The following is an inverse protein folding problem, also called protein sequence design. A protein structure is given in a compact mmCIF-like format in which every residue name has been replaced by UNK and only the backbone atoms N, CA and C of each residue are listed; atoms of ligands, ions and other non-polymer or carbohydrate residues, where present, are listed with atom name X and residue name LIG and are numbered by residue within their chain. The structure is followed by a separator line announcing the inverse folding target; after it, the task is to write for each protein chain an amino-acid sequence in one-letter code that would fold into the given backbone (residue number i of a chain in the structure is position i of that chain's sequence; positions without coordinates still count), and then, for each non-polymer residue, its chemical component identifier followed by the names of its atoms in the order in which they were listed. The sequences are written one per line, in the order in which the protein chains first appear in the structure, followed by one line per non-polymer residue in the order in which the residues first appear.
data_IF_449696947436
#
_entry.id   IF_449696947436
#
_cell.length_a   1.000
_cell.length_b   1.000
_cell.length_c   1.000
_cell.angle_alpha   90.00
_cell.angle_beta   90.00
_cell.angle_gamma   90.00
#
_symmetry.space_group_name_H-M   'P 1'
#
loop_
_entity.id
_entity.type
_entity.pdbx_description
1 polymer ?
#
# COMPACT_ATOMS: atom_id res chain seq x y z
N UNK A 1 26.71 17.87 -1.65
CA UNK A 1 26.21 16.94 -1.06
C UNK A 1 24.65 16.62 -1.01
N UNK A 2 24.18 16.58 -2.40
CA UNK A 2 22.16 17.01 -1.97
C UNK A 2 22.12 15.41 -1.66
N UNK A 3 21.42 15.38 -0.34
CA UNK A 3 20.72 14.20 -0.03
C UNK A 3 19.49 14.19 -0.40
N UNK A 4 19.77 13.25 -1.70
CA UNK A 4 18.16 12.92 -1.98
C UNK A 4 17.71 11.92 -0.92
N UNK A 5 16.23 12.82 -1.01
CA UNK A 5 15.19 12.66 -0.11
C UNK A 5 14.50 10.97 -0.38
N UNK A 6 14.71 10.30 0.07
CA UNK A 6 13.64 9.12 -0.23
C UNK A 6 12.86 9.19 -0.50
N UNK A 7 11.75 9.02 -1.59
CA UNK A 7 10.17 9.21 -1.88
C UNK A 7 9.41 8.37 -1.07
N UNK A 8 9.80 6.96 -0.78
CA UNK A 8 9.62 6.39 0.07
C UNK A 8 8.56 7.29 2.04
N UNK A 9 9.76 7.63 2.17
CA UNK A 9 10.08 8.85 3.06
C UNK A 9 8.82 10.09 3.69
N UNK A 10 8.26 10.40 2.35
CA UNK A 10 7.16 11.02 2.28
C UNK A 10 5.72 10.61 2.63
N UNK A 11 5.61 9.46 2.59
CA UNK A 11 4.58 8.67 2.66
C UNK A 11 4.32 7.95 3.80
N UNK A 12 4.99 8.29 4.79
CA UNK A 12 4.60 7.75 6.11
C UNK A 12 4.45 8.98 6.97
N UNK A 13 3.13 9.06 6.49
CA UNK A 13 2.22 10.20 7.78
C UNK A 13 2.74 8.92 9.34
N UNK A 14 3.34 9.63 10.52
CA UNK A 14 3.38 8.84 10.84
C UNK A 14 1.37 8.48 11.99
N UNK A 15 1.33 7.15 12.23
CA UNK A 15 0.03 6.67 12.37
C UNK A 15 -0.94 7.19 12.81
N UNK A 16 -0.02 7.45 14.64
CA UNK A 16 -0.62 8.62 15.47
C UNK A 16 -1.11 10.04 14.67
N UNK A 17 -0.50 10.63 14.11
CA UNK A 17 -1.32 12.21 13.34
C UNK A 17 -2.40 11.44 12.98
N UNK A 18 -2.36 10.68 12.10
CA UNK A 18 -3.77 10.40 11.38
C UNK A 18 -5.12 10.47 12.44
N UNK A 19 -4.48 9.22 13.10
CA UNK A 19 -5.60 8.89 14.05
C UNK A 19 -6.02 10.13 14.76
N UNK A 20 -4.89 10.95 15.40
CA UNK A 20 -5.49 11.93 16.29
C UNK A 20 -6.07 12.83 15.51
N UNK A 21 -6.23 13.39 14.26
CA UNK A 21 -6.96 14.18 13.25
C UNK A 21 -8.22 13.61 13.08
N UNK A 22 -8.58 12.13 13.29
CA UNK A 22 -9.34 11.56 12.30
C UNK A 22 -10.46 11.15 13.78
N UNK A 23 -9.81 11.16 14.51
CA UNK A 23 -10.31 10.85 16.10
C UNK A 23 -11.11 11.88 16.53
N UNK A 24 -11.51 12.81 15.81
CA UNK A 24 -12.83 13.57 16.19
C UNK A 24 -13.91 13.49 15.76
N UNK A 25 -14.37 12.56 14.91
CA UNK A 25 -15.37 11.65 14.44
C UNK A 25 -14.87 10.20 14.48
N UNK A 26 -16.26 9.72 14.62
CA UNK A 26 -16.40 7.97 14.65
C UNK A 26 -16.00 7.54 12.84
N UNK A 27 -14.57 6.66 12.64
CA UNK A 27 -14.96 6.28 11.33
C UNK A 27 -14.54 4.66 11.71
N UNK A 28 -14.27 4.04 10.26
CA UNK A 28 -14.67 2.60 10.31
C UNK A 28 -13.48 2.26 9.58
N UNK A 29 -12.87 3.54 8.54
CA UNK A 29 -11.71 3.36 7.65
C UNK A 29 -11.26 4.43 7.66
N UNK A 30 -9.91 4.86 7.78
CA UNK A 30 -9.22 6.05 7.23
C UNK A 30 -8.51 6.43 6.02
N UNK A 31 -8.89 7.24 4.93
CA UNK A 31 -8.65 7.69 3.78
C UNK A 31 -7.37 8.72 3.81
N UNK A 32 -6.47 8.30 3.39
CA UNK A 32 -5.73 9.83 3.47
C UNK A 32 -5.39 10.10 1.91
N UNK A 33 -6.16 11.59 1.74
CA UNK A 33 -5.92 11.68 0.19
C UNK A 33 -4.89 12.65 0.05
N UNK A 34 -3.78 12.24 -1.12
CA UNK A 34 -2.27 13.34 -0.74
C UNK A 34 -2.74 14.41 -2.04
N UNK A 35 -2.64 15.61 -2.00
CA UNK A 35 -2.45 16.04 -2.89
C UNK A 35 -1.70 17.08 -3.77
N UNK A 36 -0.72 15.91 -4.65
CA UNK A 36 0.34 16.39 -4.93
C UNK A 36 0.44 15.49 -6.64
N UNK A 37 1.39 15.93 -7.19
CA UNK A 37 1.51 15.10 -8.98
C UNK A 37 2.58 14.09 -8.56
N UNK A 38 2.04 12.66 -7.62
CA UNK A 38 2.76 11.69 -7.65
C UNK A 38 2.17 10.71 -8.38
N UNK A 39 2.58 9.32 -8.74
CA UNK A 39 1.78 8.58 -9.14
C UNK A 39 2.12 7.47 -7.76
N UNK A 40 1.14 7.16 -6.83
CA UNK A 40 1.20 6.01 -5.92
C UNK A 40 0.42 6.06 -4.69
N UNK A 41 0.52 4.92 -3.80
CA UNK A 41 -0.13 5.11 -2.44
C UNK A 41 0.71 4.13 -1.40
N UNK A 42 -0.02 3.64 -0.27
CA UNK A 42 0.54 2.74 0.36
C UNK A 42 -1.02 2.91 1.28
N UNK A 43 -1.28 1.36 1.64
CA UNK A 43 -2.31 0.92 2.63
C UNK A 43 -1.13 -0.11 4.14
N UNK A 44 -1.86 0.06 4.99
CA UNK A 44 -1.24 -0.29 5.98
C UNK A 44 -2.80 -1.43 6.95
N UNK A 45 -2.79 -2.42 6.92
CA UNK A 45 -3.77 -3.04 7.23
C UNK A 45 -3.99 -2.83 9.02
N UNK A 46 -5.68 -2.84 8.72
CA UNK A 46 -6.43 -1.74 10.29
C UNK A 46 -5.66 -0.56 10.35
N UNK A 47 -5.32 -0.27 9.59
CA UNK A 47 -4.25 1.27 9.64
C UNK A 47 -5.42 2.08 9.05
N UNK A 48 -4.61 2.77 7.79
CA UNK A 48 -5.21 2.98 7.14
C UNK A 48 -4.48 3.09 5.67
N UNK A 49 -5.62 3.83 4.40
CA UNK A 49 -4.76 3.64 3.15
C UNK A 49 -4.48 5.31 2.88
N UNK A 50 -2.85 5.29 1.96
CA UNK A 50 -3.10 7.00 1.72
C UNK A 50 -3.15 6.65 -0.41
N UNK A 51 -3.81 7.65 -0.47
CA UNK A 51 -3.54 7.85 -2.54
C UNK A 51 -3.10 8.84 -2.55
N UNK A 52 -2.41 9.35 -3.84
CA UNK A 52 -2.23 10.38 -4.42
C UNK A 52 -3.53 10.73 -5.23
N UNK A 53 -3.32 12.11 -5.16
CA UNK A 53 -4.81 12.77 -5.80
C UNK A 53 -5.10 13.22 -7.06
N UNK A 54 -3.63 13.56 -7.99
CA UNK A 54 -3.67 14.22 -8.74
C UNK A 54 -2.70 13.70 -9.53
N UNK A 55 -2.88 13.19 -10.77
CA UNK A 55 -2.54 12.27 -12.28
C UNK A 55 -2.80 13.34 -13.25
N UNK A 56 -1.52 14.21 -14.05
CA UNK A 56 -1.28 15.05 -14.71
C UNK A 56 -1.45 14.73 -16.15
N UNK A 57 -0.73 13.19 -16.15
CA UNK A 57 -0.54 12.36 -17.22
C UNK A 57 -1.99 12.44 -18.13
N UNK A 58 -2.45 12.64 -19.60
CA UNK A 58 -3.64 12.78 -20.18
C UNK A 58 -4.05 11.22 -20.58
N UNK A 59 -5.19 10.77 -20.46
CA UNK A 59 -5.70 9.62 -20.67
C UNK A 59 -4.95 8.63 -19.44
N UNK A 60 -4.50 8.75 -18.09
CA UNK A 60 -4.48 8.23 -17.29
C UNK A 60 -5.14 8.16 -15.76
N UNK A 61 -5.83 8.80 -16.12
CA UNK A 61 -6.66 9.65 -14.96
C UNK A 61 -7.03 8.23 -13.96
N UNK A 62 -7.74 7.06 -14.71
CA UNK A 62 -8.21 5.78 -14.35
C UNK A 62 -7.10 4.61 -13.58
N UNK A 63 -5.77 5.50 -13.60
CA UNK A 63 -4.05 4.79 -12.79
C UNK A 63 -4.66 5.11 -11.09
N UNK A 64 -5.55 6.54 -10.70
CA UNK A 64 -5.34 6.84 -9.28
C UNK A 64 -6.80 5.96 -8.90
N UNK A 65 -8.08 5.59 -9.46
CA UNK A 65 -8.80 4.77 -8.91
C UNK A 65 -8.33 3.72 -9.06
N UNK A 66 -7.97 2.76 -9.70
CA UNK A 66 -6.92 1.93 -9.64
C UNK A 66 -6.19 1.72 -8.10
N UNK A 67 -4.72 2.65 -7.59
CA UNK A 67 -4.22 2.68 -6.78
C UNK A 67 -5.01 2.80 -5.25
N UNK A 68 -6.02 3.48 -5.32
CA UNK A 68 -6.94 3.64 -4.71
C UNK A 68 -7.63 2.23 -4.09
N UNK A 69 -8.06 1.66 -4.88
CA UNK A 69 -8.63 0.02 -4.39
C UNK A 69 -7.51 -0.73 -4.41
N UNK A 70 -6.23 -0.73 -4.83
CA UNK A 70 -5.57 -1.51 -4.66
C UNK A 70 -5.14 -1.29 -3.16
N UNK A 71 -4.39 -0.21 -2.64
CA UNK A 71 -4.53 0.44 -1.60
C UNK A 71 -5.19 -0.35 -0.26
N UNK A 72 -6.59 0.10 -0.63
CA UNK A 72 -7.47 -0.26 -0.35
C UNK A 72 -7.47 -1.93 0.39
N UNK A 73 -7.46 -2.35 -0.50
CA UNK A 73 -7.02 -4.27 -0.79
C UNK A 73 -6.26 -4.28 0.43
N UNK A 74 -5.28 -3.57 0.63
CA UNK A 74 -4.42 -3.86 1.99
C UNK A 74 -4.51 -3.15 2.96
N UNK A 75 -5.08 -2.37 3.36
CA UNK A 75 -5.57 -2.08 4.54
C UNK A 75 -7.20 -2.66 5.18
N UNK A 76 -7.67 -2.79 4.48
CA UNK A 76 -8.79 -3.38 4.80
C UNK A 76 -8.74 -4.94 4.60
N UNK A 77 -8.77 -5.67 3.64
CA UNK A 77 -8.75 -6.84 3.35
C UNK A 77 -7.34 -7.51 3.90
N UNK A 78 -6.33 -6.80 3.87
CA UNK A 78 -5.01 -7.50 4.60
C UNK A 78 -4.46 -8.30 3.09
N UNK A 79 -4.39 -7.77 2.39
CA UNK A 79 -3.71 -8.42 1.02
C UNK A 79 -2.53 -8.38 0.57
N UNK A 80 -1.68 -9.23 0.07
CA UNK A 80 -0.83 -8.87 -0.37
C UNK A 80 -0.61 -8.58 -1.89
N UNK A 81 0.58 -8.07 -2.24
CA UNK A 81 1.14 -7.71 -3.64
C UNK A 81 1.47 -8.71 -4.50
N UNK A 82 0.91 -8.70 -5.78
CA UNK A 82 1.01 -10.10 -6.37
C UNK A 82 1.61 -10.25 -7.56
N UNK A 83 2.43 -8.87 -7.30
CA UNK A 83 3.56 -8.32 -8.81
C UNK A 83 4.74 -8.34 -8.14
N UNK A 84 5.71 -8.14 -8.89
CA UNK A 84 7.36 -8.28 -8.45
C UNK A 84 7.52 -6.79 -8.85
N UNK A 85 7.75 -6.04 -8.07
CA UNK A 85 8.15 -4.29 -8.57
C UNK A 85 9.65 -4.52 -8.60
N UNK A 86 10.67 -5.34 -7.28
CA UNK A 86 11.27 -5.06 -7.42
C UNK A 86 11.82 -6.00 -6.65
N UNK A 87 13.35 -6.60 -7.03
CA UNK A 87 14.00 -7.78 -6.50
C UNK A 87 14.36 -8.01 -4.90
N UNK A 88 13.82 -6.45 -4.10
CA UNK A 88 14.16 -6.59 -2.83
C UNK A 88 12.51 -7.08 -2.14
N UNK A 89 11.20 -6.65 -3.08
CA UNK A 89 10.09 -7.12 -2.26
C UNK A 89 10.10 -8.50 -2.09
N UNK A 90 10.98 -9.64 -3.44
CA UNK A 90 10.56 -10.74 -3.39
C UNK A 90 11.69 -11.48 -2.23
N UNK A 91 12.59 -11.22 -2.29
CA UNK A 91 13.55 -12.37 -1.21
C UNK A 91 13.87 -11.47 0.24
N UNK A 92 12.83 -10.49 0.62
CA UNK A 92 12.96 -10.36 1.73
C UNK A 92 11.54 -10.26 2.72
N UNK A 93 10.61 -9.75 2.16
CA UNK A 93 9.29 -10.04 2.55
C UNK A 93 9.14 -11.08 2.79
N UNK A 94 8.93 -12.37 2.06
CA UNK A 94 8.63 -13.51 1.85
C UNK A 94 9.68 -14.76 2.27
N UNK A 95 9.90 -15.33 3.03
CA UNK A 95 10.98 -16.19 3.61
C UNK A 95 10.00 -17.60 2.66
N UNK A 96 11.07 -18.32 1.80
CA UNK A 96 10.87 -19.89 1.34
C UNK A 96 10.13 -20.68 2.01
N UNK A 97 9.16 -21.02 1.83
CA UNK A 97 8.18 -22.39 2.69
C UNK A 97 8.09 -21.70 3.78
N UNK A 98 7.77 -20.50 3.91
CA UNK A 98 6.88 -19.97 5.56
C UNK A 98 5.92 -19.31 4.54
N UNK A 99 4.33 -19.72 4.99
CA UNK A 99 3.23 -19.57 4.52
C UNK A 99 2.76 -18.22 4.53
N UNK A 100 2.98 -17.48 3.69
CA UNK A 100 2.59 -15.68 4.43
C UNK A 100 0.98 -15.60 5.31
N UNK A 101 0.92 -14.87 6.03
CA UNK A 101 -0.01 -14.18 7.01
C UNK A 101 -1.72 -13.85 5.55
N UNK A 102 -1.24 -13.24 4.58
CA UNK A 102 -1.77 -12.37 3.93
C UNK A 102 -2.95 -13.56 2.95
N UNK A 103 -3.96 -13.53 2.99
CA UNK A 103 -4.99 -14.74 2.43
C UNK A 103 -5.06 -14.41 0.76
N UNK A 104 -4.35 -13.87 -0.11
CA UNK A 104 -4.20 -13.69 -1.14
C UNK A 104 -2.98 -14.37 -2.17
N UNK A 105 -1.89 -15.01 -1.00
CA UNK A 105 -0.68 -15.62 -1.17
C UNK A 105 -0.48 -16.72 -0.89
N UNK A 106 0.25 -17.65 -0.93
CA UNK A 106 0.98 -19.29 -0.47
C UNK A 106 2.21 -19.18 -0.58
N UNK A 107 2.69 -19.98 -0.07
CA UNK A 107 4.33 -20.55 -0.10
C UNK A 107 3.99 -21.91 -0.65
N UNK A 108 3.57 -22.13 -0.83
CA UNK A 108 2.78 -23.95 -1.01
C UNK A 108 2.84 -23.85 -2.62
N UNK A 109 3.58 -24.60 -3.07
CA UNK A 109 3.95 -25.37 -4.43
C UNK A 109 2.78 -25.88 -5.13
N UNK A 110 2.44 -25.89 -6.11
CA UNK A 110 1.46 -27.08 -6.78
C UNK A 110 1.82 -28.39 -6.42
N UNK A 111 3.17 -28.73 -5.99
CA UNK A 111 3.35 -29.83 -5.77
C UNK A 111 3.03 -30.41 -4.19
N UNK A 112 2.53 -29.17 -3.49
CA UNK A 112 2.41 -29.40 -2.07
C UNK A 112 0.75 -29.48 -1.70
N UNK A 113 0.21 -28.65 -2.73
CA UNK A 113 -1.20 -28.93 -2.77
C UNK A 113 -1.78 -30.25 -3.55
N UNK A 114 -1.10 -31.73 -3.48
CA UNK A 114 -1.43 -32.92 -4.04
C UNK A 114 -1.27 -33.48 -2.69
#
# INVERSE_FOLDING_TARGET
MTRRRDPRAALRMPAPIAGDIAGAAPYDFLIVLINDYRYGGGGIYNLYTTCYTINDAPGKEWQMDYVYVHEFGHSFGGLGDEYYSSQVSYNDFYQKGVEPWEPNLTALTDKDNL
#
